data_IF_229105248559
#
_entry.id   IF_229105248559
#
_cell.length_a   1.000
_cell.length_b   1.000
_cell.length_c   1.000
_cell.angle_alpha   90.00
_cell.angle_beta   90.00
_cell.angle_gamma   90.00
#
_symmetry.space_group_name_H-M   'P 1'
#
loop_
_entity.id
_entity.type
_entity.pdbx_description
1 polymer ?
#
# COMPACT_ATOMS: atom_id res chain seq x y z
N UNK A 1 6.16 37.23 -0.09
CA UNK A 1 7.31 35.74 -0.47
C UNK A 1 6.61 34.96 -0.96
N UNK A 2 7.07 34.23 -2.47
CA UNK A 2 6.87 32.99 -3.18
C UNK A 2 7.94 32.00 -2.24
N UNK A 3 7.62 30.80 -1.41
CA UNK A 3 8.08 29.80 -0.26
C UNK A 3 9.13 29.12 -1.06
N UNK A 4 10.21 29.37 -1.35
CA UNK A 4 11.20 28.41 -2.55
C UNK A 4 11.50 27.72 -1.19
N UNK A 5 10.96 27.06 -0.42
CA UNK A 5 11.69 26.35 0.88
C UNK A 5 10.83 24.91 0.35
N UNK A 6 9.74 24.53 0.09
CA UNK A 6 9.00 23.26 0.03
C UNK A 6 8.88 22.59 -0.96
N UNK A 7 10.22 22.83 -1.90
CA UNK A 7 10.75 21.75 -3.19
C UNK A 7 11.38 20.53 -2.94
N UNK A 8 12.17 20.29 -1.36
CA UNK A 8 12.47 19.38 -0.96
C UNK A 8 11.58 18.17 -0.23
N UNK A 9 10.67 18.61 0.19
CA UNK A 9 9.65 17.82 0.47
C UNK A 9 9.31 16.56 -0.18
N UNK A 10 8.65 16.74 -1.89
CA UNK A 10 8.68 15.62 -2.43
C UNK A 10 9.72 14.75 -3.17
N UNK A 11 10.68 15.63 -3.31
CA UNK A 11 12.40 14.83 -2.98
C UNK A 11 12.78 13.87 -1.78
N UNK A 12 12.42 14.35 -0.73
CA UNK A 12 12.73 13.41 0.44
C UNK A 12 11.33 12.80 0.36
N UNK A 13 10.11 12.64 -0.09
CA UNK A 13 8.57 11.44 0.28
C UNK A 13 9.15 10.41 -1.35
N UNK A 14 9.51 11.17 -2.20
CA UNK A 14 9.93 9.85 -3.68
C UNK A 14 11.28 9.18 -2.97
N UNK A 15 12.15 9.83 -2.39
CA UNK A 15 13.73 9.04 -1.61
C UNK A 15 12.85 7.95 -0.49
N UNK A 16 12.21 8.50 0.23
CA UNK A 16 11.66 7.25 1.50
C UNK A 16 11.13 6.42 0.96
N UNK A 17 9.73 7.19 -0.19
CA UNK A 17 9.54 5.81 -1.06
C UNK A 17 10.49 4.62 -1.04
N UNK A 18 11.06 4.87 -2.47
CA UNK A 18 12.24 4.20 -2.54
C UNK A 18 12.88 3.56 -1.97
N UNK A 19 13.53 3.82 -0.41
CA UNK A 19 14.51 3.04 0.06
C UNK A 19 13.32 2.33 0.92
N UNK A 20 11.76 2.43 1.13
CA UNK A 20 11.02 1.39 1.91
C UNK A 20 10.71 0.52 0.91
N UNK A 21 10.44 0.79 -0.62
CA UNK A 21 10.53 -0.01 -1.68
C UNK A 21 11.43 -1.12 -1.97
N UNK A 22 12.62 -0.77 -1.84
CA UNK A 22 14.02 -1.25 -1.76
C UNK A 22 13.88 -2.81 -0.83
N UNK A 23 13.79 -1.91 0.48
CA UNK A 23 13.27 -2.99 1.58
C UNK A 23 12.69 -4.23 1.47
N UNK A 24 11.53 -4.01 1.20
CA UNK A 24 10.01 -4.58 0.88
C UNK A 24 10.45 -5.57 -0.76
N UNK A 25 11.20 -5.38 -0.86
CA UNK A 25 11.29 -5.76 -2.98
C UNK A 25 12.81 -6.36 -2.49
N UNK A 26 13.72 -6.07 -2.27
CA UNK A 26 15.30 -6.61 -2.62
C UNK A 26 16.23 -6.59 -1.88
N UNK A 27 15.83 -6.47 -0.32
CA UNK A 27 16.72 -5.89 0.63
C UNK A 27 17.05 -7.56 1.20
N UNK A 28 17.50 -8.29 1.84
CA UNK A 28 18.01 -9.18 2.98
C UNK A 28 16.75 -9.93 3.58
N UNK A 29 15.48 -9.03 3.60
CA UNK A 29 14.49 -9.23 4.76
C UNK A 29 13.01 -9.22 3.63
N UNK A 30 13.15 -9.16 2.28
CA UNK A 30 11.94 -8.42 0.98
C UNK A 30 11.35 -9.63 0.99
N UNK A 31 10.29 -9.51 0.14
CA UNK A 31 9.72 -10.53 -0.40
C UNK A 31 10.50 -11.56 -1.75
N UNK A 32 11.22 -11.00 -2.24
CA UNK A 32 12.34 -11.61 -3.13
C UNK A 32 13.20 -12.88 -2.15
N UNK A 33 13.75 -12.11 -0.79
CA UNK A 33 14.49 -13.24 -0.33
C UNK A 33 13.67 -14.25 0.05
N UNK A 34 12.24 -13.65 1.07
CA UNK A 34 11.00 -14.71 1.49
C UNK A 34 11.30 -15.81 0.68
N UNK A 35 11.06 -15.42 -1.04
CA UNK A 35 10.96 -16.94 -1.70
C UNK A 35 11.73 -17.26 -1.79
N UNK A 36 12.93 -17.70 -1.65
CA UNK A 36 13.97 -18.49 -1.18
C UNK A 36 13.60 -19.69 -0.65
N UNK A 37 12.85 -19.28 0.45
CA UNK A 37 12.15 -20.20 1.44
C UNK A 37 11.35 -21.06 1.48
N UNK A 38 10.19 -20.57 0.80
CA UNK A 38 8.87 -20.85 0.35
C UNK A 38 8.63 -21.24 -1.13
N UNK A 39 9.12 -22.11 -1.50
CA UNK A 39 9.28 -22.46 -3.73
C UNK A 39 9.42 -21.35 -4.01
N UNK A 40 9.37 -19.92 -4.13
CA UNK A 40 8.66 -18.80 -4.99
C UNK A 40 7.75 -17.92 -4.92
N UNK A 41 6.88 -18.40 -3.57
CA UNK A 41 5.68 -17.93 -3.45
C UNK A 41 5.63 -16.45 -3.05
N UNK A 42 6.98 -16.24 -1.72
CA UNK A 42 7.12 -15.07 -1.31
C UNK A 42 5.97 -14.33 -0.32
N UNK A 43 5.90 -12.79 -0.08
CA UNK A 43 4.72 -12.83 0.58
C UNK A 43 3.28 -13.12 0.18
N UNK A 44 2.26 -12.82 1.33
CA UNK A 44 1.28 -12.98 1.12
C UNK A 44 0.25 -11.44 0.36
N UNK A 45 1.57 -10.79 0.64
CA UNK A 45 1.25 -9.10 0.20
C UNK A 45 0.72 -8.79 -0.95
N UNK A 46 -0.07 -8.37 -1.81
CA UNK A 46 -0.33 -7.65 -2.65
C UNK A 46 -0.83 -8.97 -3.16
N UNK A 47 -1.44 -10.14 -2.66
CA UNK A 47 -1.62 -11.16 -3.80
C UNK A 47 -3.63 -11.74 -3.18
N UNK A 48 -4.32 -11.94 -3.75
CA UNK A 48 -5.22 -12.89 -2.95
C UNK A 48 -5.03 -14.10 -2.84
N UNK A 49 -5.36 -14.30 -1.64
CA UNK A 49 -4.88 -16.21 -1.03
C UNK A 49 -6.27 -16.20 -0.08
N UNK A 50 -6.11 -17.58 0.11
CA UNK A 50 -6.92 -18.34 1.38
C UNK A 50 -6.82 -18.82 2.17
N UNK A 51 -7.09 -19.73 2.85
CA UNK A 51 -6.63 -20.87 3.80
C UNK A 51 -5.94 -21.84 3.60
N UNK A 52 -6.24 -22.40 2.35
CA UNK A 52 -5.61 -23.65 2.04
C UNK A 52 -4.41 -23.21 1.24
N UNK A 53 -4.27 -21.99 0.42
CA UNK A 53 -3.29 -21.49 0.15
C UNK A 53 -2.24 -21.18 1.29
N UNK A 54 -2.53 -20.35 2.45
CA UNK A 54 -1.74 -20.22 2.94
C UNK A 54 -0.46 -21.13 3.91
N UNK A 55 -1.80 -22.15 4.55
CA UNK A 55 -1.64 -23.14 5.05
C UNK A 55 -0.25 -24.16 4.19
N UNK A 56 -0.79 -24.20 3.17
CA UNK A 56 0.54 -24.87 1.75
C UNK A 56 1.69 -24.42 1.93
N UNK A 57 1.60 -23.02 1.73
CA UNK A 57 2.74 -21.98 1.83
C UNK A 57 3.41 -22.41 3.36
N UNK A 58 3.16 -22.32 4.10
CA UNK A 58 3.53 -22.19 5.70
C UNK A 58 3.92 -23.41 6.02
N UNK A 59 3.21 -24.59 5.59
CA UNK A 59 4.01 -26.33 5.65
C UNK A 59 5.26 -26.47 5.05
N UNK A 60 5.08 -25.95 3.63
CA UNK A 60 6.42 -26.55 3.38
C UNK A 60 7.24 -24.89 3.29
N UNK A 61 7.22 -23.81 3.90
CA UNK A 61 8.17 -23.18 4.54
C UNK A 61 9.28 -23.43 5.11
N UNK A 62 10.40 -22.98 4.61
CA UNK A 62 11.46 -23.58 5.65
C UNK A 62 12.05 -22.93 6.87
N UNK A 63 12.54 -23.36 8.40
CA UNK A 63 12.40 -22.54 8.99
C UNK A 63 12.97 -21.04 9.24
N UNK A 64 14.17 -20.84 8.70
CA UNK A 64 14.36 -19.34 8.12
C UNK A 64 13.42 -18.45 7.48
N UNK A 65 12.82 -19.18 7.06
CA UNK A 65 11.59 -18.17 6.04
C UNK A 65 10.76 -17.72 7.07
N UNK A 66 10.47 -18.12 8.13
CA UNK A 66 9.33 -17.49 9.35
C UNK A 66 10.22 -16.62 9.77
N UNK A 67 11.53 -16.29 10.08
CA UNK A 67 12.03 -15.19 10.78
C UNK A 67 12.53 -14.05 9.42
N UNK A 68 12.33 -14.47 8.25
CA UNK A 68 12.81 -13.52 7.35
C UNK A 68 11.45 -12.78 7.17
N UNK A 69 10.44 -13.64 7.00
CA UNK A 69 9.31 -12.77 7.04
C UNK A 69 8.68 -11.75 8.28
N UNK A 70 8.86 -12.25 9.59
CA UNK A 70 8.79 -11.48 10.37
C UNK A 70 9.75 -10.31 10.19
N UNK A 71 10.69 -10.14 9.91
CA UNK A 71 11.63 -8.71 9.76
C UNK A 71 10.44 -8.31 8.50
N UNK A 72 10.53 -9.22 7.63
CA UNK A 72 9.57 -8.47 6.23
C UNK A 72 8.79 -7.21 6.62
N UNK A 73 7.91 -7.93 7.52
CA UNK A 73 6.85 -7.42 8.15
C UNK A 73 7.15 -5.38 8.91
N UNK A 74 8.29 -5.75 9.45
CA UNK A 74 8.78 -4.61 10.08
C UNK A 74 9.30 -3.55 8.32
N UNK A 75 9.51 -3.80 7.92
CA UNK A 75 9.95 -3.56 6.68
C UNK A 75 8.43 -2.90 5.70
N UNK A 76 7.71 -3.68 5.75
CA UNK A 76 6.16 -3.37 5.07
C UNK A 76 5.55 -2.07 6.11
N UNK A 77 5.69 -2.50 7.16
CA UNK A 77 5.04 -1.18 7.90
C UNK A 77 5.52 0.30 7.85
N UNK A 78 7.01 0.22 7.48
CA UNK A 78 7.55 1.52 7.09
C UNK A 78 7.31 1.86 5.20
N UNK A 79 7.12 0.70 4.81
CA UNK A 79 6.63 0.66 3.25
C UNK A 79 5.20 1.61 3.46
N UNK A 80 4.23 1.13 3.93
CA UNK A 80 2.52 1.67 4.87
C UNK A 80 3.01 3.29 4.54
N UNK A 81 3.24 3.73 5.56
CA UNK A 81 3.46 5.37 6.05
C UNK A 81 4.08 6.32 4.91
N UNK A 82 5.31 5.63 4.14
CA UNK A 82 6.14 6.27 2.72
C UNK A 82 4.83 6.10 1.99
N UNK A 83 4.59 5.19 1.40
CA UNK A 83 3.39 4.73 0.25
C UNK A 83 1.96 5.82 0.52
N UNK A 84 1.48 5.86 1.66
CA UNK A 84 0.28 6.56 2.23
C UNK A 84 0.87 8.04 1.93
N UNK A 85 2.08 8.71 2.63
CA UNK A 85 2.31 9.89 2.22
C UNK A 85 2.17 10.40 1.08
N UNK A 86 3.05 9.15 0.14
CA UNK A 86 3.16 9.78 -1.47
C UNK A 86 1.60 9.76 -2.27
N UNK A 87 1.03 8.71 -1.86
CA UNK A 87 -1.06 8.45 -2.11
C UNK A 87 -1.38 10.32 -2.31
N UNK A 88 -0.82 10.70 -1.10
CA UNK A 88 -1.91 11.63 -0.20
C UNK A 88 -1.43 12.65 -0.93
N UNK A 89 0.01 13.27 -1.01
CA UNK A 89 0.97 14.40 -1.66
C UNK A 89 0.46 14.11 -3.28
N UNK A 90 -0.10 13.18 -3.56
CA UNK A 90 -0.06 13.11 -5.22
C UNK A 90 -1.37 13.42 -5.39
N UNK A 91 -2.44 12.96 -5.03
CA UNK A 91 -3.80 13.80 -4.83
C UNK A 91 -3.77 14.90 -4.36
N UNK A 92 -3.09 15.75 -3.89
CA UNK A 92 -2.60 17.35 -3.26
C UNK A 92 -2.75 17.69 -4.17
N UNK A 93 -1.57 17.40 -5.04
CA UNK A 93 -1.19 18.39 -6.36
C UNK A 93 -2.08 17.98 -7.20
N UNK A 94 -2.71 16.59 -8.02
CA UNK A 94 -3.30 17.11 -8.95
C UNK A 94 -5.01 17.29 -8.62
N UNK A 95 -5.61 18.03 -7.61
CA UNK A 95 -6.75 18.34 -7.25
C UNK A 95 -6.43 19.40 -6.64
N UNK A 96 -4.98 20.10 -6.68
CA UNK A 96 -4.98 21.51 -6.48
C UNK A 96 -5.77 22.28 -6.42
N UNK A 97 -6.47 22.29 -7.77
CA UNK A 97 -7.44 23.19 -8.38
C UNK A 97 -8.98 23.00 -8.02
N UNK A 98 -9.12 22.21 -7.30
CA UNK A 98 -10.72 21.70 -6.80
C UNK A 98 -10.75 22.59 -5.60
N UNK A 99 -12.08 23.73 -5.36
CA UNK A 99 -11.88 24.19 -4.21
C UNK A 99 -13.24 23.57 -3.07
N UNK A 100 -13.79 22.31 -3.41
CA UNK A 100 -14.55 21.90 -2.79
C UNK A 100 -13.77 21.09 -1.54
N UNK A 101 -14.16 21.23 -0.64
CA UNK A 101 -13.38 20.63 1.04
C UNK A 101 -14.46 18.96 0.89
N UNK A 102 -15.49 18.96 0.93
CA UNK A 102 -15.87 17.44 0.86
C UNK A 102 -15.25 16.45 -0.51
N UNK A 103 -15.05 17.15 -1.30
CA UNK A 103 -14.37 16.53 -2.44
C UNK A 103 -12.96 15.70 -1.97
N UNK A 104 -12.63 16.92 -1.68
CA UNK A 104 -10.83 16.76 -1.10
C UNK A 104 -10.48 15.78 -0.37
N UNK A 105 -11.90 15.92 0.92
CA UNK A 105 -11.50 14.89 2.19
C UNK A 105 -12.11 13.52 1.45
N UNK A 106 -12.77 13.17 0.70
CA UNK A 106 -13.11 11.71 0.43
C UNK A 106 -12.32 11.42 -0.41
N UNK A 107 -11.40 12.21 -1.51
CA UNK A 107 -10.21 11.29 -1.63
C UNK A 107 -8.89 11.39 -0.94
N UNK A 108 -9.26 12.28 0.21
CA UNK A 108 -8.02 11.81 1.24
C UNK A 108 -7.90 10.64 2.27
N UNK A 109 -9.55 10.41 2.18
CA UNK A 109 -10.16 9.03 3.16
C UNK A 109 -9.38 8.10 2.24
N UNK A 110 -9.21 7.67 1.18
CA UNK A 110 -9.20 6.66 0.66
C UNK A 110 -7.89 6.33 0.76
N UNK A 111 -6.44 6.62 0.64
CA UNK A 111 -4.85 6.51 1.23
C UNK A 111 -4.95 6.17 2.75
N UNK A 112 -5.89 6.94 3.79
CA UNK A 112 -5.93 6.09 4.89
C UNK A 112 -6.68 4.97 5.34
N UNK A 113 -8.02 4.53 4.63
CA UNK A 113 -8.45 3.43 4.77
C UNK A 113 -7.70 2.05 4.41
N UNK A 114 -6.77 2.51 2.96
CA UNK A 114 -5.59 1.74 2.63
C UNK A 114 -4.73 0.87 3.24
N UNK A 115 -4.20 2.46 3.97
CA UNK A 115 -3.16 2.19 5.25
C UNK A 115 -3.79 1.58 6.32
N UNK A 116 -4.96 1.48 6.76
CA UNK A 116 -5.44 0.84 7.74
C UNK A 116 -5.86 -0.74 7.34
N UNK A 117 -6.14 -1.27 6.04
CA UNK A 117 -6.11 -2.55 6.06
C UNK A 117 -5.15 -3.35 5.55
N UNK A 118 -4.06 -2.32 5.29
CA UNK A 118 -2.25 -3.17 4.66
C UNK A 118 -2.15 -3.01 6.92
N UNK A 119 -2.24 -2.45 7.69
CA UNK A 119 -2.30 -2.51 9.09
C UNK A 119 -2.88 -3.89 9.72
N UNK A 120 -4.11 -3.60 9.39
CA UNK A 120 -4.54 -5.16 9.93
C UNK A 120 -4.42 -6.40 9.09
N UNK A 121 -4.11 -6.68 8.09
CA UNK A 121 -3.57 -7.90 7.39
C UNK A 121 -2.21 -7.99 7.92
N UNK A 122 -1.36 -6.97 7.98
CA UNK A 122 -0.22 -7.39 8.29
C UNK A 122 -0.18 -7.58 9.55
N UNK A 123 -0.48 -7.15 10.71
CA UNK A 123 -0.99 -7.57 11.71
C UNK A 123 -1.42 -9.48 11.99
N UNK A 124 -2.59 -9.56 11.18
CA UNK A 124 -3.12 -10.77 11.43
C UNK A 124 -2.64 -11.69 10.78
N UNK A 125 -1.50 -11.33 9.69
CA UNK A 125 -0.39 -12.60 9.26
C UNK A 125 0.60 -12.74 9.96
N UNK A 126 1.54 -11.51 10.63
CA UNK A 126 2.15 -11.61 11.78
C UNK A 126 1.89 -12.47 13.01
N UNK A 127 0.78 -12.68 13.65
CA UNK A 127 -0.01 -13.02 14.53
C UNK A 127 -0.51 -14.81 14.10
N UNK A 128 -0.70 -14.82 12.42
CA UNK A 128 -0.69 -16.61 11.90
C UNK A 128 0.98 -17.10 11.78
N UNK A 129 2.11 -16.20 11.35
CA UNK A 129 3.01 -17.30 11.67
C UNK A 129 3.67 -17.11 12.92
N UNK A 130 2.79 -16.59 14.03
CA UNK A 130 3.66 -17.27 15.35
C UNK A 130 2.72 -18.25 16.36
N UNK A 131 1.53 -18.32 15.37
CA UNK A 131 0.69 -19.73 15.57
C UNK A 131 0.67 -20.60 15.15
N UNK A 132 1.01 -20.78 13.61
CA UNK A 132 1.07 -22.03 13.04
C UNK A 132 1.85 -23.05 13.23
N UNK A 133 1.43 -24.45 13.62
CA UNK A 133 0.65 -24.88 12.87
C UNK A 133 -0.95 -25.25 14.01
N UNK A 134 -0.94 -24.09 14.55
CA UNK A 134 -2.38 -24.27 15.52
C UNK A 134 -3.53 -23.72 14.44
N UNK A 135 -5.08 -23.51 14.95
CA UNK A 135 -5.63 -23.15 14.32
C UNK A 135 -5.35 -21.45 13.85
N UNK A 136 -5.56 -21.29 12.22
CA UNK A 136 -5.13 -20.28 11.79
C UNK A 136 -5.83 -20.07 10.95
N UNK A 137 -7.39 -20.38 10.84
CA UNK A 137 -8.57 -20.29 10.11
C UNK A 137 -8.95 -18.53 9.83
N UNK A 138 -9.26 -18.16 10.78
CA UNK A 138 -9.92 -17.39 10.89
C UNK A 138 -9.02 -15.72 10.92
N UNK A 139 -7.82 -15.97 11.12
CA UNK A 139 -7.19 -15.23 11.04
C UNK A 139 -6.92 -14.57 9.72
N UNK A 140 -6.35 -15.82 9.07
CA UNK A 140 -6.09 -15.87 7.18
C UNK A 140 -7.52 -15.40 6.73
N UNK A 141 -8.93 -15.56 7.24
CA UNK A 141 -9.95 -15.29 6.36
C UNK A 141 -10.02 -14.03 6.39
N UNK A 142 -9.79 -13.28 7.73
CA UNK A 142 -9.69 -11.80 8.01
C UNK A 142 -8.48 -10.47 7.28
N UNK A 143 -7.73 -11.26 7.20
CA UNK A 143 -6.21 -10.76 6.67
C UNK A 143 -6.33 -10.91 5.59
N UNK A 144 -7.57 -11.78 4.58
CA UNK A 144 -7.80 -11.45 2.91
C UNK A 144 -8.35 -10.87 2.81
N UNK A 145 -9.44 -10.80 3.56
CA UNK A 145 -10.38 -9.57 3.32
C UNK A 145 -9.60 -8.38 3.43
N UNK A 146 -9.06 -8.29 4.68
CA UNK A 146 -8.47 -7.06 4.42
C UNK A 146 -7.26 -6.41 2.99
N UNK A 147 -6.60 -7.98 3.16
CA UNK A 147 -6.08 -7.56 1.41
C UNK A 147 -6.70 -7.01 0.62
N UNK A 148 -8.25 -7.62 0.45
CA UNK A 148 -9.14 -7.13 -0.61
C UNK A 148 -9.25 -5.93 -0.57
N UNK A 149 -9.67 -5.45 0.53
CA UNK A 149 -10.01 -4.26 0.93
C UNK A 149 -8.83 -3.13 0.53
N UNK A 150 -7.61 -3.37 0.56
CA UNK A 150 -6.70 -2.11 0.04
C UNK A 150 -6.44 -2.43 -1.19
N UNK A 151 -6.33 -3.48 -2.24
CA UNK A 151 -6.69 -3.92 -3.18
C UNK A 151 -7.54 -2.69 -4.09
N UNK A 152 -8.78 -2.57 -3.34
CA UNK A 152 -9.79 -2.38 -4.16
C UNK A 152 -9.76 -0.36 -3.67
N UNK A 153 -9.22 -0.05 -2.45
CA UNK A 153 -8.75 0.95 -2.28
C UNK A 153 -7.61 1.61 -3.42
N UNK A 154 -6.33 0.54 -3.75
CA UNK A 154 -5.24 1.19 -4.85
C UNK A 154 -5.98 1.51 -5.95
N UNK A 155 -6.93 0.41 -6.20
CA UNK A 155 -7.32 0.78 -7.23
C UNK A 155 -8.50 2.26 -7.65
N UNK A 156 -8.95 2.43 -6.73
CA UNK A 156 -10.20 3.74 -6.81
C UNK A 156 -9.00 4.66 -6.50
N UNK A 157 -8.08 4.63 -5.85
CA UNK A 157 -6.96 5.34 -5.66
C UNK A 157 -6.32 6.08 -7.18
N UNK A 158 -6.12 5.09 -7.57
CA UNK A 158 -5.56 4.79 -9.13
C UNK A 158 -6.89 5.68 -10.37
N UNK A 159 -8.06 5.05 -10.16
CA UNK A 159 -8.87 6.29 -11.11
C UNK A 159 -9.07 7.38 -10.23
N UNK A 160 -9.14 7.66 -9.61
CA UNK A 160 -9.51 9.13 -8.84
C UNK A 160 -7.99 10.10 -9.14
N UNK A 161 -6.47 9.56 -9.06
CA UNK A 161 -5.28 10.09 -9.55
C UNK A 161 -5.36 10.09 -11.34
N UNK A 162 -5.70 9.15 -12.23
CA UNK A 162 -5.98 9.49 -13.29
C UNK A 162 -6.42 10.88 -13.91
N UNK A 163 -8.01 10.36 -13.49
CA UNK A 163 -9.60 11.66 -12.96
C UNK A 163 -8.67 13.25 -12.95
N UNK A 164 -7.88 13.12 -11.90
CA UNK A 164 -6.92 14.23 -11.68
C UNK A 164 -6.02 15.06 -12.14
N UNK A 165 -5.75 13.83 -13.13
CA UNK A 165 -4.44 14.45 -14.10
C UNK A 165 -4.85 14.98 -15.33
N UNK A 166 -5.70 14.25 -15.84
CA UNK A 166 -6.81 13.93 -16.75
C UNK A 166 -7.64 15.08 -17.13
N UNK A 167 -8.09 15.85 -16.08
CA UNK A 167 -9.19 16.48 -16.07
C UNK A 167 -8.93 17.84 -16.24
N UNK A 168 -8.10 18.35 -15.49
CA UNK A 168 -7.68 20.03 -16.09
C UNK A 168 -6.82 19.91 -17.53
N UNK A 169 -6.64 19.07 -17.82
CA UNK A 169 -6.31 18.88 -19.79
C UNK A 169 -7.40 19.45 -20.20
N UNK A 170 -8.42 17.91 -20.01
CA UNK A 170 -9.53 18.69 -20.94
C UNK A 170 -10.82 20.01 -20.73
N UNK A 171 -10.67 20.56 -19.29
CA UNK A 171 -11.16 21.60 -18.99
C UNK A 171 -10.55 22.64 -19.62
N UNK A 172 -8.83 22.71 -19.51
CA UNK A 172 -8.67 23.71 -20.72
C UNK A 172 -8.86 23.80 -22.06
N UNK A 173 -9.17 22.77 -22.59
CA UNK A 173 -9.23 22.45 -23.98
C UNK A 173 -10.87 22.67 -24.81
N UNK A 174 -11.35 22.45 -23.91
CA UNK A 174 -13.20 23.24 -23.85
C UNK A 174 -13.02 24.87 -23.44
N UNK A 175 -12.64 25.00 -22.75
CA UNK A 175 -13.25 26.52 -22.02
C UNK A 175 -13.93 26.74 -21.11
N UNK A 176 -14.03 25.25 -20.79
CA UNK A 176 -15.46 24.81 -19.38
C UNK A 176 -14.39 25.41 -17.90
N UNK A 177 -13.94 26.89 -18.00
CA UNK A 177 -13.58 26.91 -16.78
C UNK A 177 -14.53 27.61 -15.83
N UNK A 178 -15.98 27.09 -16.29
CA UNK A 178 -16.89 27.59 -15.23
C UNK A 178 -18.00 26.15 -14.36
N UNK A 179 -17.44 25.49 -14.71
CA UNK A 179 -18.77 24.29 -14.22
C UNK A 179 -17.74 23.67 -12.97
N UNK A 180 -16.15 23.76 -13.08
CA UNK A 180 -15.42 23.05 -11.61
C UNK A 180 -14.75 24.04 -10.68
N UNK A 181 -15.05 25.32 -10.66
CA UNK A 181 -14.43 26.36 -10.37
C UNK A 181 -15.11 26.87 -9.20
#
# INVERSE_FOLDING_TARGET
MKNKSRKWIPMLLIALFGITLYFVEFSPYSSNELAKYNHGYGTFDMKAYDVEQVNQVLTNMEPKGFTVYRQYFVCDYLFILTFGALQFYLLYIVYAFVKSKKIKGLLYVIPVIRGIFDLVENTLLLIVLQRFPEDINSLVKVASLATQGKLWCIRIWCVAFLVGVVGPIYSRRKGIRKLFF
#
